data_IF_461798951683
#
_entry.id   IF_461798951683
#
_cell.length_a   1.000
_cell.length_b   1.000
_cell.length_c   1.000
_cell.angle_alpha   90.00
_cell.angle_beta   90.00
_cell.angle_gamma   90.00
#
_symmetry.space_group_name_H-M   'P 1'
#
loop_
_entity.id
_entity.type
_entity.pdbx_description
1 polymer ?
#
# COMPACT_ATOMS: atom_id res chain seq x y z
N UNK A 1 30.30 47.52 -7.87
CA UNK A 1 30.04 48.22 -7.01
C UNK A 1 29.35 47.24 -5.87
N UNK A 2 29.97 47.47 -4.52
CA UNK A 2 28.98 46.41 -3.62
C UNK A 2 28.21 46.99 -2.62
N UNK A 3 26.44 47.04 -2.79
CA UNK A 3 26.27 47.99 -1.71
C UNK A 3 26.30 47.34 -0.70
N UNK A 4 26.78 48.25 0.60
CA UNK A 4 27.09 47.64 1.89
C UNK A 4 25.37 47.53 2.09
N UNK A 5 24.59 45.81 2.05
CA UNK A 5 23.43 46.11 2.44
C UNK A 5 23.14 45.25 3.90
N UNK A 6 22.52 45.57 4.74
CA UNK A 6 22.26 44.83 6.02
C UNK A 6 20.91 45.13 6.08
N UNK A 7 20.21 43.63 5.93
CA UNK A 7 18.98 42.97 5.70
C UNK A 7 18.41 42.50 7.21
N UNK A 8 17.82 42.72 7.90
CA UNK A 8 16.90 41.71 8.82
C UNK A 8 16.26 40.71 8.22
N UNK A 9 16.55 39.29 9.11
CA UNK A 9 16.01 38.15 8.46
C UNK A 9 15.87 37.16 9.36
N UNK A 10 14.99 36.14 9.27
CA UNK A 10 14.86 35.40 10.23
C UNK A 10 15.89 33.96 9.69
N UNK A 11 16.88 33.06 10.51
CA UNK A 11 17.27 31.80 9.89
C UNK A 11 16.13 30.40 9.52
N UNK A 12 16.42 29.88 8.73
CA UNK A 12 15.54 29.50 8.36
C UNK A 12 15.83 27.83 8.88
N UNK A 13 16.49 27.13 9.56
CA UNK A 13 16.68 26.26 10.67
C UNK A 13 17.15 26.91 12.19
N UNK A 14 17.10 27.42 12.84
CA UNK A 14 17.10 27.73 14.05
C UNK A 14 15.86 28.85 14.63
N UNK A 15 15.54 29.93 13.46
CA UNK A 15 14.21 30.24 13.97
C UNK A 15 15.08 31.95 14.66
N UNK A 16 16.32 32.23 14.80
CA UNK A 16 16.73 33.29 15.14
C UNK A 16 16.85 34.29 14.19
N UNK A 17 16.63 35.81 14.63
CA UNK A 17 17.05 36.71 13.67
C UNK A 17 18.64 36.95 13.30
N UNK A 18 18.91 37.43 12.44
CA UNK A 18 19.88 37.98 12.05
C UNK A 18 20.33 38.99 10.94
N UNK A 19 21.32 39.07 10.62
CA UNK A 19 21.29 40.54 9.65
C UNK A 19 22.47 40.09 8.72
N UNK A 20 21.36 39.71 7.86
CA UNK A 20 22.32 39.45 6.16
C UNK A 20 22.73 40.94 5.59
N UNK A 21 24.10 40.55 5.09
CA UNK A 21 24.63 41.32 4.06
C UNK A 21 24.33 40.83 2.32
N UNK A 22 23.43 39.81 2.23
CA UNK A 22 23.24 39.47 0.53
C UNK A 22 21.74 38.91 0.88
N UNK A 23 20.99 38.96 -0.50
CA UNK A 23 19.89 38.45 -0.55
C UNK A 23 19.53 36.93 -0.38
N UNK A 24 20.37 35.98 -0.61
CA UNK A 24 21.10 34.76 -0.67
C UNK A 24 21.18 34.69 0.51
N UNK A 25 21.43 35.04 1.42
CA UNK A 25 21.65 34.01 2.58
C UNK A 25 20.32 33.92 3.56
N UNK A 26 20.14 32.25 3.83
CA UNK A 26 19.16 31.77 4.78
C UNK A 26 19.27 31.68 6.36
N UNK A 27 20.32 31.39 6.18
CA UNK A 27 20.98 30.88 7.63
C UNK A 27 21.70 32.12 8.15
N UNK A 28 21.69 32.32 9.42
CA UNK A 28 22.77 32.90 11.03
C UNK A 28 23.87 32.55 10.37
N UNK A 29 24.37 31.56 10.20
CA UNK A 29 26.06 31.16 9.92
C UNK A 29 25.94 29.24 9.41
N UNK A 30 27.35 29.24 9.12
CA UNK A 30 27.65 28.07 8.42
C UNK A 30 27.45 26.64 9.31
N UNK A 31 27.43 26.40 11.09
CA UNK A 31 26.65 25.68 11.57
C UNK A 31 25.32 25.44 11.69
N UNK A 32 23.90 26.76 11.19
CA UNK A 32 22.73 26.31 10.83
C UNK A 32 22.90 25.96 9.58
N UNK A 33 23.58 26.17 8.62
CA UNK A 33 23.55 25.89 7.03
C UNK A 33 24.04 24.85 6.99
N UNK A 34 24.79 23.86 7.95
CA UNK A 34 25.43 22.39 7.67
C UNK A 34 24.32 21.60 8.17
N UNK A 35 23.89 22.02 9.55
CA UNK A 35 22.78 20.95 10.37
C UNK A 35 21.10 21.14 9.37
N UNK A 36 20.91 22.19 8.58
CA UNK A 36 20.37 22.26 7.57
C UNK A 36 20.27 21.56 6.18
N UNK A 37 21.26 21.41 5.86
CA UNK A 37 22.11 20.28 4.64
C UNK A 37 21.80 19.18 4.88
N UNK A 38 22.16 18.56 6.44
CA UNK A 38 22.30 16.80 6.80
C UNK A 38 20.16 16.62 6.78
N UNK A 39 19.30 17.46 7.19
CA UNK A 39 18.46 17.73 7.94
C UNK A 39 17.74 17.24 6.32
N UNK A 40 17.76 18.38 5.36
CA UNK A 40 17.80 17.91 3.94
C UNK A 40 17.78 16.44 3.23
N UNK A 41 19.02 16.25 3.06
CA UNK A 41 19.08 15.25 3.12
C UNK A 41 18.69 13.51 3.44
N UNK A 42 18.76 13.95 4.67
CA UNK A 42 18.01 12.60 5.66
C UNK A 42 16.42 12.66 4.79
N UNK A 43 15.87 13.58 4.68
CA UNK A 43 14.37 13.94 4.23
C UNK A 43 14.11 13.02 2.74
N UNK A 44 15.56 13.41 2.33
CA UNK A 44 14.98 12.94 0.86
C UNK A 44 15.62 11.06 0.93
N UNK A 45 16.44 10.88 1.66
CA UNK A 45 16.27 9.14 2.02
C UNK A 45 15.08 9.08 2.33
N UNK A 46 14.57 9.17 3.22
CA UNK A 46 13.21 8.74 4.05
C UNK A 46 12.18 8.84 3.03
N UNK A 47 12.30 9.65 1.95
CA UNK A 47 10.69 10.28 1.49
C UNK A 47 10.96 9.10 0.01
N UNK A 48 12.24 8.85 -0.51
CA UNK A 48 12.85 7.81 -1.35
C UNK A 48 12.48 6.28 -1.01
N UNK A 49 12.32 5.93 0.27
CA UNK A 49 11.53 4.92 1.53
C UNK A 49 10.21 4.49 1.18
N UNK A 50 9.99 5.61 1.19
CA UNK A 50 8.51 5.32 1.45
C UNK A 50 7.37 5.38 0.04
N UNK A 51 8.55 6.06 -1.23
CA UNK A 51 8.34 5.94 -2.45
C UNK A 51 8.13 4.49 -2.91
N UNK A 52 9.07 3.79 -2.56
CA UNK A 52 9.40 2.25 -2.93
C UNK A 52 8.42 1.38 -2.07
N UNK A 53 8.30 1.69 -0.98
CA UNK A 53 6.77 0.82 -0.10
C UNK A 53 5.39 1.15 -0.71
N UNK A 54 5.37 2.53 -0.84
CA UNK A 54 3.74 3.16 -1.95
C UNK A 54 3.95 2.43 -3.12
N UNK A 55 4.77 1.83 -3.62
CA UNK A 55 4.94 0.92 -5.04
C UNK A 55 4.38 -0.22 -4.88
N UNK A 56 4.76 -0.84 -4.05
CA UNK A 56 4.56 -2.14 -3.67
C UNK A 56 3.59 -2.25 -2.86
N UNK A 57 2.73 -1.65 -2.44
CA UNK A 57 1.39 -1.18 -1.91
C UNK A 57 0.54 -1.23 -2.95
N UNK A 58 0.78 -0.46 -3.97
CA UNK A 58 -0.05 -0.06 -4.86
C UNK A 58 -0.07 -1.78 -6.06
N UNK A 59 0.83 -2.18 -6.07
CA UNK A 59 0.88 -3.39 -6.69
C UNK A 59 0.15 -4.65 -5.68
N UNK A 60 0.12 -4.37 -4.70
CA UNK A 60 -0.53 -5.46 -3.93
C UNK A 60 -2.10 -5.03 -4.22
N UNK A 61 -2.95 -4.19 -3.75
CA UNK A 61 -4.22 -2.87 -3.94
C UNK A 61 -4.70 -4.06 -5.24
N UNK A 62 -3.97 -3.68 -6.38
CA UNK A 62 -4.59 -4.09 -7.80
C UNK A 62 -5.11 -5.83 -7.73
N UNK A 63 -4.55 -6.15 -7.44
CA UNK A 63 -4.63 -7.37 -6.96
C UNK A 63 -6.06 -7.94 -6.30
N UNK A 64 -5.77 -7.47 -5.56
CA UNK A 64 -7.41 -7.21 -4.24
C UNK A 64 -8.67 -6.64 -5.36
N UNK A 65 -8.45 -5.99 -5.72
CA UNK A 65 -10.02 -5.26 -6.63
C UNK A 65 -10.94 -5.95 -7.78
N UNK A 66 -9.59 -7.60 -7.84
CA UNK A 66 -9.97 -7.96 -8.73
C UNK A 66 -10.81 -9.76 -7.72
N UNK A 67 -10.91 -8.87 -6.55
CA UNK A 67 -11.76 -10.47 -6.15
C UNK A 67 -13.37 -10.05 -6.17
N UNK A 68 -14.14 -8.98 -6.83
CA UNK A 68 -15.32 -8.70 -6.76
C UNK A 68 -15.84 -9.40 -7.88
N UNK A 69 -15.69 -10.21 -8.37
CA UNK A 69 -16.39 -11.14 -9.82
C UNK A 69 -16.71 -12.48 -9.40
N UNK A 70 -16.55 -12.51 -8.24
CA UNK A 70 -17.21 -13.87 -7.60
C UNK A 70 -18.64 -14.29 -8.06
N UNK A 71 -19.24 -12.99 -8.23
CA UNK A 71 -20.74 -13.23 -8.28
C UNK A 71 -20.86 -13.95 -9.24
N UNK A 72 -20.05 -13.79 -10.81
CA UNK A 72 -20.49 -14.47 -12.09
C UNK A 72 -19.75 -15.64 -12.76
N UNK A 73 -19.26 -16.23 -11.40
CA UNK A 73 -18.29 -17.39 -11.66
C UNK A 73 -19.63 -18.19 -11.58
N UNK A 74 -20.27 -19.35 -12.47
CA UNK A 74 -20.30 -20.85 -12.79
C UNK A 74 -19.84 -21.87 -12.02
N UNK A 75 -18.71 -21.51 -12.09
CA UNK A 75 -17.73 -22.66 -11.42
C UNK A 75 -16.97 -22.16 -10.66
N UNK A 76 -17.06 -22.88 -9.89
CA UNK A 76 -16.66 -22.24 -8.18
C UNK A 76 -15.04 -23.31 -8.05
N UNK A 77 -13.81 -22.65 -7.30
CA UNK A 77 -13.22 -23.73 -7.04
C UNK A 77 -13.63 -23.55 -5.30
N UNK A 78 -13.11 -24.82 -4.47
CA UNK A 78 -13.37 -24.90 -3.56
C UNK A 78 -13.09 -23.41 -2.36
N UNK A 79 -11.75 -22.44 -2.83
CA UNK A 79 -11.72 -21.47 -1.92
C UNK A 79 -12.55 -20.63 -2.30
N UNK A 80 -12.91 -20.59 -3.75
CA UNK A 80 -14.22 -19.46 -4.01
C UNK A 80 -15.77 -19.69 -3.29
N UNK A 81 -16.10 -21.10 -3.29
CA UNK A 81 -16.94 -21.65 -2.69
C UNK A 81 -16.93 -21.23 -1.42
N UNK A 82 -15.79 -21.49 -0.63
CA UNK A 82 -15.84 -21.26 0.70
C UNK A 82 -16.20 -19.71 1.12
N UNK A 83 -15.74 -18.61 0.13
CA UNK A 83 -15.95 -16.99 0.12
C UNK A 83 -17.57 -16.52 0.16
N UNK A 84 -17.63 -17.56 -0.64
CA UNK A 84 -19.23 -17.19 -1.27
C UNK A 84 -20.00 -17.69 -0.05
N UNK A 85 -20.30 -18.70 0.34
CA UNK A 85 -21.06 -19.31 1.52
C UNK A 85 -20.26 -18.75 3.31
N UNK A 86 -19.36 -18.05 3.20
CA UNK A 86 -19.03 -17.89 4.54
C UNK A 86 -18.60 -18.52 5.34
N UNK A 87 -17.59 -20.24 5.06
CA UNK A 87 -17.69 -21.09 5.57
C UNK A 87 -16.53 -21.50 5.06
N UNK A 88 -15.67 -22.15 6.81
CA UNK A 88 -14.05 -22.87 5.83
C UNK A 88 -13.86 -23.36 4.87
N UNK A 89 -12.59 -23.27 3.96
CA UNK A 89 -12.27 -24.57 2.94
C UNK A 89 -12.65 -26.02 3.59
N UNK A 90 -12.28 -25.90 4.45
CA UNK A 90 -12.72 -27.26 5.24
C UNK A 90 -13.95 -28.00 5.05
N UNK A 91 -14.82 -27.40 5.94
CA UNK A 91 -15.91 -27.23 5.84
C UNK A 91 -16.55 -28.12 4.40
N UNK A 92 -16.56 -27.38 3.42
CA UNK A 92 -16.63 -27.98 1.80
C UNK A 92 -16.28 -29.04 1.47
N UNK A 93 -14.48 -29.06 1.67
CA UNK A 93 -13.90 -30.57 1.52
C UNK A 93 -13.93 -31.73 2.47
N UNK A 94 -14.60 -31.27 3.59
CA UNK A 94 -15.54 -32.65 4.28
C UNK A 94 -17.22 -32.77 3.29
N UNK A 95 -17.69 -31.79 2.99
CA UNK A 95 -18.96 -32.15 2.42
C UNK A 95 -19.02 -33.03 0.90
N UNK A 96 -17.62 -32.74 0.37
CA UNK A 96 -17.41 -33.38 -1.03
C UNK A 96 -16.71 -35.11 -0.36
N UNK A 97 -16.47 -35.06 0.96
CA UNK A 97 -15.63 -36.49 1.23
C UNK A 97 -16.65 -37.38 1.76
N UNK A 98 -17.81 -36.40 2.21
CA UNK A 98 -19.14 -37.02 2.61
C UNK A 98 -19.96 -37.21 1.19
N UNK A 99 -19.71 -36.95 0.19
CA UNK A 99 -20.75 -37.07 -0.85
C UNK A 99 -22.04 -36.43 -0.98
N UNK A 100 -22.08 -35.04 0.11
CA UNK A 100 -23.39 -33.99 -0.02
C UNK A 100 -22.90 -32.85 -1.22
N UNK A 101 -21.46 -32.69 -1.72
CA UNK A 101 -21.02 -32.00 -2.86
C UNK A 101 -20.67 -32.61 -3.96
N UNK A 102 -21.21 -32.60 -5.28
CA UNK A 102 -19.98 -33.09 -6.37
C UNK A 102 -19.07 -31.83 -6.51
N UNK A 103 -18.30 -32.75 -6.41
CA UNK A 103 -16.28 -31.64 -7.05
C UNK A 103 -16.26 -32.67 -8.19
N UNK A 104 -15.70 -31.68 -9.41
CA UNK A 104 -14.64 -32.43 -10.43
C UNK A 104 -13.25 -31.76 -10.08
N UNK A 105 -12.54 -32.87 -10.04
CA UNK A 105 -10.80 -32.32 -10.31
C UNK A 105 -10.65 -32.33 -11.25
N UNK A 106 -9.92 -30.73 -11.46
CA UNK A 106 -9.23 -30.08 -12.70
C UNK A 106 -7.57 -29.81 -12.35
N UNK A 107 -6.69 -30.68 -12.49
CA UNK A 107 -5.89 -30.75 -12.44
C UNK A 107 -5.50 -30.86 -10.31
N UNK A 108 -4.81 -29.77 -10.25
CA UNK A 108 -4.74 -29.36 -8.87
C UNK A 108 -5.94 -28.89 -7.69
N UNK A 109 -6.60 -28.22 -8.62
CA UNK A 109 -8.18 -27.67 -8.16
C UNK A 109 -8.72 -28.64 -8.11
N UNK A 110 -9.91 -28.55 -6.98
CA UNK A 110 -11.37 -28.91 -7.55
C UNK A 110 -12.63 -28.34 -7.60
N UNK A 111 -13.15 -28.18 -8.62
CA UNK A 111 -14.65 -27.23 -8.90
C UNK A 111 -15.62 -27.61 -8.79
N UNK A 112 -16.89 -27.09 -8.12
CA UNK A 112 -17.79 -27.29 -7.74
C UNK A 112 -18.39 -25.86 -8.77
N UNK A 113 -20.03 -26.77 -9.08
CA UNK A 113 -20.83 -25.90 -9.78
C UNK A 113 -21.70 -25.07 -9.00
N UNK A 114 -21.48 -23.88 -9.75
CA UNK A 114 -22.60 -22.78 -8.55
C UNK A 114 -23.94 -23.72 -8.26
N UNK A 115 -24.68 -24.20 -9.03
CA UNK A 115 -26.04 -24.57 -8.69
C UNK A 115 -26.13 -25.44 -7.95
N UNK A 116 -25.18 -26.37 -7.60
CA UNK A 116 -24.94 -27.62 -6.56
C UNK A 116 -25.15 -26.73 -4.81
N UNK A 117 -24.41 -25.80 -4.78
CA UNK A 117 -24.07 -25.12 -3.70
C UNK A 117 -25.78 -24.43 -3.06
N UNK A 118 -26.57 -23.72 -4.42
CA UNK A 118 -27.70 -23.72 -4.68
C UNK A 118 -28.28 -24.63 -4.09
N UNK A 119 -28.76 -25.37 -4.82
CA UNK A 119 -29.28 -27.03 -4.26
C UNK A 119 -28.93 -27.31 -2.83
N UNK A 120 -28.51 -26.75 -2.05
CA UNK A 120 -28.08 -26.65 -0.59
C UNK A 120 -29.21 -26.42 0.17
N UNK A 121 -29.78 -25.61 -0.14
CA UNK A 121 -30.75 -24.25 0.66
C UNK A 121 -32.12 -24.29 -0.12
N UNK A 122 -32.06 -24.88 -1.06
CA UNK A 122 -33.45 -25.49 -1.90
C UNK A 122 -34.02 -27.01 -1.41
#
# INVERSE_FOLDING_TARGET
MSSNLYIPKTCQHCGNLFTARTTVTKYCGDSCAKKAYKARKRKEKVDAALQETKANQEAQDSITVSADSLSNKDFLSITDASKLIGVSRWTIQRMIKRGQLKAVPFGRKHIVARHQIENLFN
#
